data_IF_868509898636
#
_entry.id   IF_868509898636
#
_cell.length_a   1.000
_cell.length_b   1.000
_cell.length_c   1.000
_cell.angle_alpha   90.00
_cell.angle_beta   90.00
_cell.angle_gamma   90.00
#
_symmetry.space_group_name_H-M   'P 1'
#
loop_
_entity.id
_entity.type
_entity.pdbx_description
1 polymer ?
#
# COMPACT_ATOMS: atom_id res chain seq x y z
N UNK A 1 18.73 -9.55 19.75
CA UNK A 1 17.99 -9.06 20.74
C UNK A 1 17.59 -10.42 21.24
N UNK A 2 17.95 -9.95 23.05
CA UNK A 2 17.66 -11.37 23.76
C UNK A 2 16.01 -11.17 24.29
N UNK A 3 15.13 -11.29 23.39
CA UNK A 3 13.41 -11.53 24.60
C UNK A 3 13.32 -12.30 25.17
N UNK A 4 13.27 -11.52 26.79
CA UNK A 4 12.76 -12.68 27.76
C UNK A 4 11.36 -13.49 27.46
N UNK A 5 11.30 -14.84 28.09
CA UNK A 5 9.89 -15.23 28.32
C UNK A 5 9.10 -14.07 28.06
N UNK A 6 7.56 -13.96 27.40
CA UNK A 6 6.34 -13.63 27.57
C UNK A 6 5.52 -13.95 28.68
N UNK A 7 5.78 -14.80 29.30
CA UNK A 7 5.34 -15.65 29.99
C UNK A 7 6.08 -16.21 30.79
N UNK A 8 4.79 -17.40 31.52
CA UNK A 8 5.60 -18.70 32.07
C UNK A 8 4.89 -19.48 31.89
N UNK A 9 5.25 -20.71 31.84
CA UNK A 9 4.79 -22.31 31.71
C UNK A 9 4.13 -22.63 33.00
N UNK A 10 2.53 -22.93 33.14
CA UNK A 10 2.61 -23.63 34.00
C UNK A 10 2.27 -25.12 33.90
N UNK A 11 2.50 -26.27 34.55
CA UNK A 11 2.23 -27.48 34.64
C UNK A 11 1.24 -27.61 35.70
N UNK A 12 0.03 -28.59 35.11
CA UNK A 12 -0.67 -29.08 36.13
C UNK A 12 -1.78 -30.29 35.54
N UNK A 13 -1.76 -31.32 36.87
CA UNK A 13 -1.79 -33.00 36.48
C UNK A 13 -3.29 -32.51 36.95
N UNK A 14 -4.46 -32.94 35.95
CA UNK A 14 -5.37 -33.34 35.99
C UNK A 14 -5.78 -35.00 35.58
N UNK A 15 -6.53 -35.87 36.18
CA UNK A 15 -7.26 -36.81 35.72
C UNK A 15 -6.34 -37.84 35.33
N UNK A 16 -4.65 -37.96 35.68
CA UNK A 16 -3.96 -38.68 35.67
C UNK A 16 -2.92 -38.33 34.25
N UNK A 17 -3.41 -37.19 33.83
CA UNK A 17 -2.76 -36.51 32.52
C UNK A 17 -1.97 -34.89 33.09
N UNK A 18 -0.65 -34.71 32.25
CA UNK A 18 0.08 -33.80 32.56
C UNK A 18 -0.07 -33.03 31.69
N UNK A 19 -0.55 -31.60 31.75
CA UNK A 19 -0.39 -30.35 30.81
C UNK A 19 0.38 -29.67 31.04
N UNK A 20 1.04 -28.92 29.89
CA UNK A 20 2.05 -27.89 30.41
C UNK A 20 1.32 -26.50 29.45
N UNK A 21 0.86 -25.80 29.84
CA UNK A 21 0.15 -24.68 29.73
C UNK A 21 1.21 -23.42 29.80
N UNK A 22 1.05 -22.48 28.61
CA UNK A 22 2.05 -21.22 28.57
C UNK A 22 1.05 -20.28 28.80
N UNK A 23 1.44 -18.96 30.11
CA UNK A 23 0.54 -17.81 30.70
C UNK A 23 1.31 -17.15 30.48
N UNK A 24 0.65 -16.22 29.76
CA UNK A 24 1.36 -14.44 28.69
C UNK A 24 1.37 -14.03 30.34
N UNK A 25 1.81 -13.07 30.59
CA UNK A 25 2.06 -11.95 31.55
C UNK A 25 1.10 -11.28 31.01
N UNK A 26 0.04 -10.72 32.15
CA UNK A 26 -1.03 -10.10 32.40
C UNK A 26 -0.47 -8.41 31.97
N UNK A 27 -1.48 -7.91 30.79
CA UNK A 27 -1.67 -6.90 30.31
C UNK A 27 -2.21 -5.76 31.44
N UNK A 28 -2.18 -4.44 31.42
CA UNK A 28 -0.99 -3.76 31.24
C UNK A 28 0.51 -4.69 31.83
N UNK A 29 1.43 -4.38 31.22
CA UNK A 29 2.88 -4.90 31.80
C UNK A 29 3.04 -4.46 32.95
N UNK A 30 4.20 -4.40 34.03
CA UNK A 30 4.42 -3.84 35.17
C UNK A 30 6.28 -3.78 35.21
N UNK A 31 6.51 -2.43 35.00
CA UNK A 31 5.69 -0.74 34.77
C UNK A 31 4.72 -0.54 34.04
N UNK A 32 3.95 0.32 33.77
CA UNK A 32 2.86 0.67 32.43
C UNK A 32 4.05 1.34 31.39
N UNK A 33 3.69 0.66 30.17
CA UNK A 33 4.33 1.62 28.84
C UNK A 33 4.11 3.29 29.50
N UNK A 34 4.83 3.76 29.06
CA UNK A 34 5.57 5.24 29.76
C UNK A 34 5.00 5.74 28.74
N UNK A 35 3.77 6.38 28.08
CA UNK A 35 3.10 7.17 27.19
C UNK A 35 3.26 8.73 27.76
N UNK A 36 4.29 9.03 27.54
CA UNK A 36 4.66 10.46 27.86
C UNK A 36 4.00 11.80 27.02
N UNK A 37 3.85 12.73 27.26
CA UNK A 37 3.61 13.73 26.41
C UNK A 37 4.78 13.86 25.22
N UNK A 38 5.98 13.95 26.07
CA UNK A 38 7.24 14.47 25.04
C UNK A 38 7.36 13.05 24.02
N UNK A 39 7.00 11.81 24.51
CA UNK A 39 7.07 10.95 23.37
C UNK A 39 5.84 11.04 22.60
N UNK A 40 4.71 11.16 22.72
CA UNK A 40 3.63 11.60 22.06
C UNK A 40 3.95 12.48 21.04
N UNK A 41 4.18 13.74 21.37
CA UNK A 41 4.82 14.79 20.38
C UNK A 41 5.77 14.50 19.57
N UNK A 42 6.82 13.41 19.94
CA UNK A 42 7.71 13.11 18.91
C UNK A 42 7.37 12.01 17.72
N UNK A 43 6.23 10.94 18.25
CA UNK A 43 5.40 10.24 17.18
C UNK A 43 4.89 10.88 15.98
N UNK A 44 4.21 11.86 16.96
CA UNK A 44 2.99 12.91 16.27
C UNK A 44 4.25 13.81 15.39
N UNK A 45 5.03 14.08 15.20
CA UNK A 45 6.46 14.76 14.65
C UNK A 45 6.94 14.00 13.48
N UNK A 46 7.28 12.76 13.80
CA UNK A 46 7.88 11.27 12.69
C UNK A 46 6.36 11.20 12.15
N UNK A 47 5.16 11.17 12.30
CA UNK A 47 4.19 10.57 11.53
C UNK A 47 4.02 12.22 10.42
N UNK A 48 3.78 13.14 10.74
CA UNK A 48 3.68 14.30 9.63
C UNK A 48 5.04 14.47 9.23
N UNK A 49 6.64 14.14 9.54
CA UNK A 49 7.37 14.21 8.55
C UNK A 49 7.25 12.93 7.38
N UNK A 50 7.09 11.75 8.18
CA UNK A 50 6.74 10.23 6.80
C UNK A 50 5.55 11.13 6.16
N UNK A 51 4.55 11.14 6.22
CA UNK A 51 3.46 11.96 4.92
C UNK A 51 3.73 12.62 4.07
N UNK A 52 4.46 13.96 4.83
CA UNK A 52 5.57 14.81 3.68
C UNK A 52 6.34 14.15 2.91
N UNK A 53 7.48 13.14 3.50
CA UNK A 53 7.87 12.18 2.52
C UNK A 53 7.39 11.95 1.47
N UNK A 54 6.20 11.10 1.84
CA UNK A 54 5.29 10.13 0.88
C UNK A 54 4.76 11.29 -0.24
N UNK A 55 4.18 12.46 0.40
CA UNK A 55 3.46 13.45 -0.75
C UNK A 55 4.47 14.07 -1.71
N UNK A 56 6.12 14.25 -1.04
CA UNK A 56 7.08 14.52 -2.27
C UNK A 56 7.56 13.25 -3.01
N UNK A 57 7.44 12.51 -2.76
CA UNK A 57 7.73 10.81 -3.66
C UNK A 57 6.40 11.09 -4.63
N UNK A 58 5.40 10.40 -4.09
CA UNK A 58 4.28 10.63 -4.85
C UNK A 58 4.26 11.91 -5.58
N UNK A 59 4.47 13.03 -5.78
CA UNK A 59 4.54 14.60 -6.31
C UNK A 59 5.31 14.02 -7.49
N UNK A 60 6.91 13.71 -6.87
CA UNK A 60 8.11 13.13 -8.11
C UNK A 60 7.26 12.09 -9.08
N UNK A 61 6.34 11.07 -8.45
CA UNK A 61 6.18 9.85 -9.46
C UNK A 61 5.26 10.65 -10.32
N UNK A 62 3.93 11.41 -10.01
CA UNK A 62 3.25 12.24 -10.77
C UNK A 62 3.94 12.62 -11.71
N UNK A 63 4.42 13.44 -11.77
CA UNK A 63 5.91 14.34 -12.47
C UNK A 63 6.26 13.42 -14.16
N UNK A 64 6.74 12.56 -12.91
CA UNK A 64 7.40 11.80 -13.95
C UNK A 64 6.68 10.85 -15.00
N UNK A 65 5.41 10.47 -14.08
CA UNK A 65 4.34 9.52 -15.42
C UNK A 65 3.79 10.92 -16.25
N UNK A 66 3.72 12.02 -15.81
CA UNK A 66 3.31 12.86 -16.96
C UNK A 66 4.22 13.54 -18.28
N UNK A 67 5.49 13.39 -17.73
CA UNK A 67 6.90 13.63 -18.57
C UNK A 67 6.80 12.59 -19.43
N UNK A 68 6.84 11.01 -18.88
CA UNK A 68 6.79 10.19 -19.58
C UNK A 68 5.53 10.03 -20.94
N UNK A 69 4.25 10.58 -20.66
CA UNK A 69 3.15 10.95 -21.52
C UNK A 69 3.52 11.36 -22.26
N UNK A 70 4.01 13.10 -21.86
CA UNK A 70 4.38 13.89 -22.82
C UNK A 70 5.53 13.61 -23.91
N UNK A 71 6.40 13.09 -23.71
CA UNK A 71 7.46 12.54 -24.72
C UNK A 71 7.17 11.37 -25.11
N UNK A 72 5.73 10.75 -24.94
CA UNK A 72 5.32 9.25 -26.07
C UNK A 72 5.15 9.86 -27.58
N UNK A 73 5.36 9.29 -28.55
CA UNK A 73 4.65 9.25 -29.87
C UNK A 73 3.35 9.12 -29.76
N UNK A 74 2.70 8.88 -29.02
CA UNK A 74 1.16 8.22 -28.76
C UNK A 74 0.37 9.54 -27.75
N UNK A 75 0.78 10.69 -27.38
CA UNK A 75 -0.31 11.65 -26.83
C UNK A 75 -1.20 11.83 -27.18
N UNK A 76 -2.57 11.56 -26.52
CA UNK A 76 -3.88 12.09 -26.51
C UNK A 76 -4.10 12.43 -25.26
N UNK A 77 -5.41 13.65 -25.57
CA UNK A 77 -6.02 13.91 -24.08
C UNK A 77 -6.33 12.54 -23.41
N UNK A 78 -6.68 11.78 -23.90
CA UNK A 78 -7.12 9.97 -23.50
C UNK A 78 -6.59 9.78 -22.56
N UNK A 79 -4.82 9.41 -22.99
CA UNK A 79 -3.74 9.16 -22.18
C UNK A 79 -3.90 9.71 -20.68
N UNK A 80 -4.04 11.39 -21.21
CA UNK A 80 -3.46 11.99 -20.02
C UNK A 80 -5.06 12.19 -18.63
N UNK A 81 -5.97 11.67 -19.53
CA UNK A 81 -7.32 12.01 -18.50
C UNK A 81 -7.16 10.02 -17.81
N UNK A 82 -6.93 9.00 -18.48
CA UNK A 82 -7.14 7.67 -17.88
C UNK A 82 -5.62 8.07 -16.46
N UNK A 83 -4.78 8.58 -16.84
CA UNK A 83 -3.53 8.76 -15.77
C UNK A 83 -4.24 9.68 -14.72
N UNK A 84 -4.89 10.65 -14.98
CA UNK A 84 -5.20 11.43 -13.63
C UNK A 84 -6.44 10.43 -13.40
N UNK A 85 -7.16 9.36 -13.42
CA UNK A 85 -7.73 8.57 -12.93
C UNK A 85 -6.60 7.96 -12.07
N UNK A 86 -5.61 7.18 -12.37
CA UNK A 86 -4.91 6.44 -11.58
C UNK A 86 -3.59 7.01 -10.83
N UNK A 87 -3.90 8.86 -10.91
CA UNK A 87 -3.13 9.42 -9.76
C UNK A 87 -4.39 9.02 -8.30
N UNK A 88 -5.52 9.00 -8.58
CA UNK A 88 -6.50 8.55 -7.77
C UNK A 88 -7.03 7.44 -6.84
N UNK A 89 -6.57 6.54 -8.23
CA UNK A 89 -6.66 5.17 -7.93
C UNK A 89 -6.12 4.23 -8.23
N UNK A 90 -4.79 3.68 -7.79
CA UNK A 90 -3.77 3.11 -8.30
C UNK A 90 -4.31 1.40 -8.72
N UNK A 91 -5.40 1.16 -8.66
CA UNK A 91 -5.97 -0.43 -9.08
C UNK A 91 -7.13 -0.12 -9.79
N UNK A 92 -7.18 -0.67 -10.93
CA UNK A 92 -8.07 -0.19 -11.85
C UNK A 92 -8.20 -1.30 -12.95
N UNK A 93 -9.53 -1.76 -13.49
CA UNK A 93 -9.86 -2.40 -14.21
C UNK A 93 -10.21 -1.70 -15.33
N UNK A 94 -10.36 -2.05 -16.69
CA UNK A 94 -10.68 -1.06 -17.93
C UNK A 94 -12.14 -0.90 -17.71
N UNK A 95 -13.03 -1.42 -17.32
CA UNK A 95 -14.70 -1.22 -16.76
C UNK A 95 -14.91 -0.04 -15.89
N UNK A 96 -13.57 -0.22 -14.56
CA UNK A 96 -14.04 1.08 -13.96
C UNK A 96 -13.22 2.35 -14.76
N UNK A 97 -12.14 2.00 -15.45
CA UNK A 97 -11.32 3.00 -15.86
C UNK A 97 -12.77 3.72 -17.03
N UNK A 98 -13.55 3.12 -17.48
CA UNK A 98 -14.65 3.27 -18.39
C UNK A 98 -15.72 4.38 -17.80
N UNK A 99 -15.97 4.10 -16.61
CA UNK A 99 -17.14 4.31 -15.82
C UNK A 99 -16.64 5.42 -14.94
N UNK A 100 -15.06 5.69 -14.64
CA UNK A 100 -14.49 6.90 -14.27
C UNK A 100 -14.36 8.14 -15.14
N UNK A 101 -14.00 7.57 -16.39
CA UNK A 101 -14.02 8.55 -17.24
C UNK A 101 -14.52 8.80 -18.35
N UNK A 102 -15.95 8.18 -18.57
CA UNK A 102 -17.21 8.12 -19.46
C UNK A 102 -17.15 7.58 -20.44
N UNK A 103 -15.39 7.16 -20.99
CA UNK A 103 -14.91 7.03 -22.49
C UNK A 103 -15.53 5.57 -22.87
N UNK A 104 -15.15 4.94 -24.50
CA UNK A 104 -15.84 3.90 -24.83
C UNK A 104 -14.72 2.94 -24.28
N UNK A 105 -15.23 1.53 -24.50
CA UNK A 105 -14.54 0.63 -23.62
C UNK A 105 -13.13 0.29 -24.78
N UNK A 106 -12.93 0.76 -25.82
CA UNK A 106 -12.25 0.69 -26.51
C UNK A 106 -10.85 1.73 -25.84
N UNK A 107 -11.28 2.76 -25.94
CA UNK A 107 -10.57 4.38 -25.97
C UNK A 107 -10.04 3.98 -24.34
N UNK A 108 -10.54 3.49 -23.14
CA UNK A 108 -10.06 3.32 -22.25
C UNK A 108 -8.89 1.97 -22.15
N UNK A 109 -9.55 0.88 -22.88
CA UNK A 109 -8.64 -0.37 -22.99
C UNK A 109 -7.39 0.14 -23.49
N UNK A 110 -7.34 0.61 -24.74
CA UNK A 110 -5.95 1.96 -25.98
C UNK A 110 -5.30 2.16 -24.73
N UNK A 111 -5.96 3.43 -23.69
CA UNK A 111 -5.00 4.27 -23.07
C UNK A 111 -4.54 3.48 -22.20
N UNK A 112 -5.12 2.69 -21.15
CA UNK A 112 -4.43 1.57 -20.07
C UNK A 112 -3.29 1.14 -20.72
N UNK A 113 -3.45 -0.11 -22.04
CA UNK A 113 -2.35 -0.57 -22.44
C UNK A 113 -1.18 0.54 -22.96
N UNK A 114 -1.66 1.51 -23.33
CA UNK A 114 -0.72 2.21 -23.71
C UNK A 114 0.30 3.09 -22.46
N UNK A 115 -0.13 3.16 -21.36
CA UNK A 115 0.08 3.26 -19.77
C UNK A 115 1.44 2.12 -19.48
N UNK A 116 0.42 1.20 -19.51
CA UNK A 116 1.50 -0.33 -19.88
C UNK A 116 2.70 -0.19 -20.41
N UNK A 117 2.46 -0.09 -21.77
CA UNK A 117 3.60 0.26 -22.56
C UNK A 117 4.91 0.87 -22.29
N UNK A 118 4.08 2.11 -21.83
CA UNK A 118 4.98 3.52 -21.19
C UNK A 118 5.54 2.97 -19.60
N UNK A 119 5.34 1.61 -19.15
CA UNK A 119 5.60 1.38 -18.03
C UNK A 119 5.31 1.92 -16.46
N UNK A 120 3.95 2.13 -16.75
CA UNK A 120 3.38 3.07 -15.75
C UNK A 120 2.54 2.42 -14.79
N UNK A 121 1.85 1.41 -15.60
CA UNK A 121 1.10 0.41 -14.91
C UNK A 121 1.57 -1.09 -15.56
N UNK A 122 1.01 -2.39 -14.82
CA UNK A 122 1.27 -3.48 -14.84
C UNK A 122 -0.01 -3.98 -14.20
N UNK A 123 -0.55 -5.15 -15.42
CA UNK A 123 -1.38 -6.22 -15.10
C UNK A 123 -1.08 -7.30 -14.05
N UNK A 124 -2.39 -7.01 -12.96
CA UNK A 124 -1.73 -8.01 -11.81
C UNK A 124 -2.84 -9.23 -12.22
N UNK A 125 -3.49 -9.74 -12.88
CA UNK A 125 -4.86 -10.63 -13.18
C UNK A 125 -4.30 -12.17 -13.99
N UNK A 126 -4.33 -12.75 -13.44
CA UNK A 126 -4.34 -14.37 -14.70
C UNK A 126 -5.41 -14.44 -15.69
N UNK A 127 -6.50 -13.90 -14.99
CA UNK A 127 -8.15 -14.02 -15.95
C UNK A 127 -8.20 -13.10 -17.44
N UNK A 128 -8.46 -13.43 -18.22
CA UNK A 128 -8.74 -13.06 -19.31
C UNK A 128 -9.67 -11.95 -19.44
N UNK A 129 -10.57 -12.13 -18.54
CA UNK A 129 -12.08 -11.42 -18.48
C UNK A 129 -11.57 -9.98 -16.62
N UNK A 130 -12.34 -8.99 -16.59
CA UNK A 130 -12.40 -8.08 -16.13
C UNK A 130 -10.80 -7.78 -15.29
N UNK A 131 -10.02 -7.62 -16.34
CA UNK A 131 -8.36 -7.28 -16.00
C UNK A 131 -8.07 -5.95 -15.14
N UNK A 132 -7.51 -6.24 -14.17
CA UNK A 132 -6.95 -5.40 -13.22
C UNK A 132 -5.38 -4.89 -13.33
N UNK A 133 -5.60 -3.62 -13.52
CA UNK A 133 -4.01 -3.02 -13.83
C UNK A 133 -3.68 -2.17 -12.49
N UNK A 134 -2.42 -2.47 -11.94
CA UNK A 134 -1.74 -1.86 -10.87
C UNK A 134 -0.76 -0.41 -11.37
N UNK A 135 -1.04 0.77 -10.86
CA UNK A 135 0.27 1.54 -10.42
C UNK A 135 1.26 1.28 -9.29
N UNK A 136 2.13 0.16 -9.76
CA UNK A 136 2.71 -0.18 -8.55
C UNK A 136 3.83 0.77 -7.94
N UNK A 137 4.36 1.53 -8.49
CA UNK A 137 5.15 2.48 -8.21
C UNK A 137 4.72 3.20 -6.97
N UNK A 138 3.21 4.09 -7.38
CA UNK A 138 2.51 4.37 -5.97
C UNK A 138 2.48 3.75 -5.18
N UNK A 139 1.77 2.44 -5.50
CA UNK A 139 1.49 1.28 -4.24
C UNK A 139 2.79 0.93 -2.98
N UNK A 140 4.30 1.19 -3.99
CA UNK A 140 5.12 1.10 -2.96
C UNK A 140 5.70 1.83 -2.42
N UNK A 141 5.67 3.11 -2.87
CA UNK A 141 5.22 4.29 -1.65
C UNK A 141 4.71 4.66 -0.80
N UNK A 142 3.90 4.11 -1.11
CA UNK A 142 2.56 4.08 0.16
C UNK A 142 2.58 2.74 1.37
N UNK A 143 3.77 1.86 0.40
CA UNK A 143 3.39 0.98 1.62
C UNK A 143 4.59 0.63 2.25
N UNK A 144 5.63 1.15 1.80
CA UNK A 144 7.07 1.32 2.48
C UNK A 144 7.03 1.63 4.07
N UNK A 145 7.39 0.77 4.81
CA UNK A 145 7.62 0.37 6.19
C UNK A 145 6.56 -0.41 6.87
N UNK A 146 5.36 -0.86 6.10
CA UNK A 146 4.43 -1.62 6.42
C UNK A 146 4.76 -3.05 5.69
N UNK A 147 5.80 -3.60 5.41
CA UNK A 147 6.79 -4.82 5.13
C UNK A 147 6.42 -5.40 6.32
N UNK A 148 5.63 -6.76 5.98
CA UNK A 148 5.97 -7.84 7.23
C UNK A 148 6.59 -8.58 6.99
N UNK A 149 7.96 -8.24 8.00
CA UNK A 149 9.30 -9.15 8.25
C UNK A 149 8.96 -10.18 9.38
#
# INVERSE_FOLDING_TARGET
MRRGLTGRYEVTRVAGETVRAFIPHPLPPEPPLEWSAERQQLLERATVALGRLDSVSLLKLFEQGERRIQQSRRRTPTLSQVFHVLRKRPLVSVNEMRQQTGLSFPAAARAIQALEKLGIVHKITGRHRNRVFIYRDYLDILNEGTEIS
#
